data_IF_793283549517
#
_entry.id   IF_793283549517
#
_cell.length_a   1.000
_cell.length_b   1.000
_cell.length_c   1.000
_cell.angle_alpha   90.00
_cell.angle_beta   90.00
_cell.angle_gamma   90.00
#
_symmetry.space_group_name_H-M   'P 1'
#
loop_
_entity.id
_entity.type
_entity.pdbx_description
1 polymer ?
#
# COMPACT_ATOMS: atom_id res chain seq x y z
N UNK A 1 -0.69 -7.75 10.52
CA UNK A 1 -0.20 -9.00 11.11
C UNK A 1 -1.16 -10.47 10.57
N UNK A 2 -2.38 -10.40 10.06
CA UNK A 2 -3.46 -11.53 9.57
C UNK A 2 -2.46 -11.81 8.05
N UNK A 3 -2.00 -10.26 7.68
CA UNK A 3 -2.13 -11.00 6.08
C UNK A 3 0.10 -11.36 6.12
N UNK A 4 0.77 -11.07 7.06
CA UNK A 4 2.27 -11.15 6.80
C UNK A 4 2.65 -12.57 6.46
N UNK A 5 2.31 -13.32 7.08
CA UNK A 5 2.31 -14.97 6.80
C UNK A 5 2.57 -14.64 5.61
N UNK A 6 1.76 -14.24 4.35
CA UNK A 6 1.49 -14.45 3.11
C UNK A 6 2.39 -13.44 2.23
N UNK A 7 3.37 -12.90 2.82
CA UNK A 7 4.50 -12.00 1.36
C UNK A 7 5.11 -12.88 1.00
N UNK A 8 5.19 -14.34 1.09
CA UNK A 8 5.58 -15.10 -0.30
C UNK A 8 4.70 -15.22 -1.49
N UNK A 9 3.69 -15.24 -0.89
CA UNK A 9 2.73 -15.08 -1.95
C UNK A 9 1.91 -13.80 -2.57
N UNK A 10 2.51 -12.29 -2.01
CA UNK A 10 2.39 -11.04 -2.22
C UNK A 10 3.47 -11.04 -3.21
N UNK A 11 4.61 -11.19 -2.75
CA UNK A 11 5.85 -11.15 -3.72
C UNK A 11 5.46 -12.25 -5.50
N UNK A 12 5.23 -13.26 -5.17
CA UNK A 12 4.69 -14.14 -6.55
C UNK A 12 3.78 -13.58 -7.25
N UNK A 13 2.85 -12.80 -6.83
CA UNK A 13 1.66 -11.82 -7.08
C UNK A 13 2.28 -10.64 -8.04
N UNK A 14 3.37 -10.18 -7.47
CA UNK A 14 3.95 -8.87 -8.06
C UNK A 14 4.58 -9.73 -9.22
N UNK A 15 6.01 -11.02 -8.98
CA UNK A 15 6.77 -11.69 -10.06
C UNK A 15 5.48 -12.41 -11.18
N UNK A 16 4.61 -12.85 -11.40
CA UNK A 16 3.78 -13.31 -11.61
C UNK A 16 2.85 -12.31 -12.71
N UNK A 17 2.48 -11.21 -12.42
CA UNK A 17 1.87 -10.24 -12.82
C UNK A 17 3.09 -8.93 -13.16
N UNK A 18 4.06 -9.27 -13.36
CA UNK A 18 4.97 -8.57 -14.21
C UNK A 18 5.24 -9.58 -15.40
N UNK A 19 5.04 -10.52 -15.36
CA UNK A 19 5.32 -11.63 -16.55
C UNK A 19 4.44 -11.87 -17.64
N UNK A 20 2.98 -11.91 -17.15
CA UNK A 20 2.07 -12.43 -17.47
C UNK A 20 1.32 -12.14 -18.92
N UNK A 21 1.09 -10.71 -18.65
CA UNK A 21 0.63 -9.27 -19.83
C UNK A 21 2.10 -9.21 -20.75
N UNK A 22 3.33 -9.84 -20.65
CA UNK A 22 4.10 -9.67 -21.75
C UNK A 22 3.75 -11.08 -22.21
N UNK A 23 3.32 -12.19 -22.03
CA UNK A 23 3.39 -13.62 -22.65
C UNK A 23 2.06 -13.17 -23.76
N UNK A 24 1.06 -12.39 -23.32
CA UNK A 24 0.14 -12.45 -23.99
C UNK A 24 -0.16 -11.06 -25.20
N UNK A 25 0.98 -10.37 -25.32
CA UNK A 25 1.50 -9.13 -26.07
C UNK A 25 1.32 -10.16 -27.44
N UNK A 26 0.53 -9.76 -28.62
CA UNK A 26 0.84 -10.12 -29.98
C UNK A 26 1.72 -9.48 -30.90
N UNK A 27 2.31 -9.83 -32.35
CA UNK A 27 3.09 -9.35 -32.88
C UNK A 27 3.18 -8.40 -33.21
N UNK A 28 1.61 -7.33 -33.08
CA UNK A 28 1.98 -6.55 -33.20
C UNK A 28 1.77 -4.93 -31.79
N UNK A 29 1.97 -5.75 -30.66
CA UNK A 29 2.02 -4.80 -29.59
C UNK A 29 1.23 -5.00 -28.56
N UNK A 30 -0.38 -5.61 -29.61
CA UNK A 30 -1.49 -5.54 -29.02
C UNK A 30 -2.01 -6.04 -28.20
N UNK A 31 -3.04 -6.38 -26.78
CA UNK A 31 -3.71 -7.34 -26.31
C UNK A 31 -4.41 -7.85 -27.11
N UNK A 32 -4.80 -9.23 -26.38
CA UNK A 32 -5.71 -9.93 -27.05
C UNK A 32 -6.86 -9.06 -26.76
N UNK A 33 -8.21 -8.68 -27.47
CA UNK A 33 -9.53 -7.94 -27.11
C UNK A 33 -10.53 -8.77 -26.26
N UNK A 34 -10.53 -9.90 -26.21
CA UNK A 34 -11.21 -10.62 -25.27
C UNK A 34 -10.58 -11.53 -24.28
N UNK A 35 -10.54 -11.35 -23.35
CA UNK A 35 -10.22 -12.71 -22.28
C UNK A 35 -10.96 -12.17 -20.90
N UNK A 36 -11.69 -12.95 -20.95
CA UNK A 36 -12.53 -13.64 -19.38
C UNK A 36 -11.51 -13.44 -18.13
N UNK A 37 -11.59 -12.20 -17.73
CA UNK A 37 -11.02 -12.29 -16.21
C UNK A 37 -9.26 -13.23 -15.98
N UNK A 38 -8.72 -13.05 -16.72
CA UNK A 38 -7.72 -13.09 -15.75
C UNK A 38 -6.67 -12.44 -15.69
N UNK A 39 -7.13 -11.05 -15.75
CA UNK A 39 -6.54 -9.71 -15.53
C UNK A 39 -5.82 -9.83 -14.28
N UNK A 40 -4.33 -9.33 -14.13
CA UNK A 40 -3.37 -8.85 -13.03
C UNK A 40 -4.43 -8.07 -12.01
N UNK A 41 -4.84 -6.93 -12.26
CA UNK A 41 -5.74 -5.86 -12.38
C UNK A 41 -6.13 -6.42 -10.42
N UNK A 42 -6.98 -7.63 -10.28
CA UNK A 42 -7.65 -7.67 -8.94
C UNK A 42 -6.51 -7.98 -8.04
N UNK A 43 -5.55 -9.40 -8.19
CA UNK A 43 -4.55 -9.31 -7.67
C UNK A 43 -3.63 -8.60 -7.03
N UNK A 44 -3.20 -7.40 -8.04
CA UNK A 44 -2.31 -6.35 -7.41
C UNK A 44 -3.24 -5.27 -6.83
N UNK A 45 -4.29 -4.92 -6.91
CA UNK A 45 -5.08 -4.04 -6.34
C UNK A 45 -4.62 -4.54 -5.21
N UNK A 46 -5.21 -5.55 -4.95
CA UNK A 46 -5.36 -6.16 -3.05
C UNK A 46 -3.75 -6.65 -2.29
N UNK A 47 -2.60 -6.82 -3.49
CA UNK A 47 -1.34 -6.62 -2.62
C UNK A 47 -1.32 -5.40 -2.54
N UNK A 48 -1.39 -4.54 -3.12
CA UNK A 48 -0.82 -3.27 -3.21
C UNK A 48 -1.73 -2.19 -1.85
N UNK A 49 -2.75 -2.92 -1.26
CA UNK A 49 -3.76 -2.56 -0.38
C UNK A 49 -3.32 -3.55 1.05
N UNK A 50 -2.96 -4.71 1.07
CA UNK A 50 -2.69 -5.49 2.28
C UNK A 50 -1.51 -5.96 2.66
N UNK A 51 -0.48 -5.93 1.48
CA UNK A 51 0.76 -6.21 2.13
C UNK A 51 1.43 -4.95 3.15
N UNK A 52 2.31 -5.21 3.75
CA UNK A 52 2.58 -4.49 4.78
C UNK A 52 3.93 -3.99 4.52
N UNK A 53 4.66 -4.74 3.34
CA UNK A 53 6.39 -4.13 2.96
C UNK A 53 6.35 -3.40 1.96
N UNK A 54 6.92 -1.93 2.46
CA UNK A 54 6.60 -1.03 1.19
C UNK A 54 7.11 -1.08 -0.09
N UNK A 55 8.26 -2.14 -0.25
CA UNK A 55 8.58 -2.46 -1.48
C UNK A 55 7.30 -3.21 -2.78
N UNK A 56 7.23 -4.39 -2.00
CA UNK A 56 6.43 -5.24 -2.51
C UNK A 56 4.91 -4.66 -2.99
N UNK A 57 4.58 -3.65 -2.10
CA UNK A 57 3.22 -3.26 -2.17
C UNK A 57 3.64 -1.79 -3.77
N UNK A 58 4.10 -1.32 -3.37
CA UNK A 58 4.34 -0.60 -4.58
C UNK A 58 5.18 -0.68 -5.72
N UNK A 59 5.66 -2.13 -6.00
CA UNK A 59 5.75 -2.46 -6.87
C UNK A 59 4.55 -2.94 -7.62
N UNK A 60 3.46 -3.68 -6.77
CA UNK A 60 2.26 -4.00 -7.29
C UNK A 60 1.05 -2.68 -7.61
N UNK A 61 1.45 -2.15 -7.19
CA UNK A 61 0.55 -0.08 -7.70
C UNK A 61 1.14 0.37 -8.91
N UNK A 62 2.52 0.01 -9.19
CA UNK A 62 3.40 0.02 -10.06
C UNK A 62 2.88 -0.64 -11.57
N UNK A 63 2.86 -2.02 -11.45
CA UNK A 63 2.00 -2.86 -11.72
C UNK A 63 0.26 -2.48 -12.60
N UNK A 64 0.42 -2.16 -11.55
CA UNK A 64 -1.28 -2.17 -11.65
C UNK A 64 -1.74 -0.64 -12.27
N UNK A 65 -1.07 0.24 -12.49
CA UNK A 65 -0.96 1.36 -13.60
C UNK A 65 -0.71 1.01 -14.61
N UNK A 66 -0.03 -0.20 -15.43
CA UNK A 66 0.78 -0.67 -16.41
C UNK A 66 -0.56 -1.45 -17.43
N UNK A 67 -1.52 -1.69 -16.16
CA UNK A 67 -2.21 -3.04 -16.51
C UNK A 67 -2.93 -2.86 -17.88
N UNK A 68 -3.11 -3.48 -18.71
CA UNK A 68 -3.92 -2.71 -20.28
C UNK A 68 -5.85 -3.01 -19.75
N UNK A 69 -6.19 -2.16 -20.24
CA UNK A 69 -7.49 -1.65 -20.02
C UNK A 69 -8.28 -2.40 -21.50
N UNK A 70 -8.61 -3.37 -20.69
CA UNK A 70 -9.02 -4.97 -21.22
C UNK A 70 -10.56 -5.01 -20.55
N UNK A 71 -11.53 -4.87 -21.48
CA UNK A 71 -12.71 -5.30 -21.09
C UNK A 71 -13.23 -6.36 -20.30
N UNK A 72 -12.57 -6.20 -18.94
CA UNK A 72 -13.61 -6.85 -17.81
C UNK A 72 -12.42 -6.76 -16.43
N UNK A 73 -13.11 -6.09 -15.37
CA UNK A 73 -13.13 -5.27 -13.90
C UNK A 73 -12.28 -3.79 -14.58
N UNK A 74 -13.04 -3.08 -14.45
CA UNK A 74 -13.34 -1.70 -13.91
C UNK A 74 -11.74 -1.11 -13.87
N UNK A 75 -11.46 -0.10 -14.42
CA UNK A 75 -10.31 0.72 -14.74
C UNK A 75 -9.36 1.49 -13.68
N UNK A 76 -8.43 0.37 -13.93
CA UNK A 76 -7.19 0.11 -13.35
C UNK A 76 -6.47 1.35 -12.92
N UNK A 77 -6.72 2.31 -13.96
CA UNK A 77 -6.10 3.61 -13.60
C UNK A 77 -6.68 3.67 -11.92
N UNK A 78 -8.23 3.77 -12.15
CA UNK A 78 -8.91 4.42 -10.85
C UNK A 78 -8.74 3.81 -8.99
N UNK A 79 -8.55 2.12 -9.43
CA UNK A 79 -8.60 1.73 -8.51
C UNK A 79 -6.86 2.13 -8.08
N UNK A 80 -5.40 1.90 -9.03
CA UNK A 80 -4.42 2.94 -8.68
C UNK A 80 -4.44 4.23 -7.90
N UNK A 81 -4.83 5.03 -8.49
CA UNK A 81 -5.43 6.11 -7.39
C UNK A 81 -5.92 6.44 -6.24
N UNK A 82 -6.73 5.03 -6.32
CA UNK A 82 -7.34 5.03 -4.84
C UNK A 82 -6.34 4.35 -3.68
N UNK A 83 -5.25 3.40 -4.34
CA UNK A 83 -4.88 2.28 -3.56
C UNK A 83 -2.97 3.64 -3.39
N UNK A 84 -3.26 4.71 -4.51
CA UNK A 84 -1.76 5.28 -3.89
C UNK A 84 -2.08 6.58 -2.97
N UNK A 85 -3.45 7.14 -3.00
CA UNK A 85 -3.82 7.86 -2.13
C UNK A 85 -3.68 7.10 -0.60
N UNK A 86 -4.23 5.50 -0.11
CA UNK A 86 -4.36 4.73 0.98
C UNK A 86 -3.15 4.76 1.33
N UNK A 87 -1.85 4.04 0.59
CA UNK A 87 -0.46 4.17 0.54
C UNK A 87 0.16 5.20 1.03
N UNK A 88 -0.26 6.30 0.01
CA UNK A 88 0.62 7.37 0.81
C UNK A 88 -0.11 8.03 2.46
N UNK A 89 -0.69 7.96 2.55
CA UNK A 89 -1.88 8.04 4.18
C UNK A 89 -0.88 7.17 4.59
N UNK A 90 -1.13 5.86 4.53
CA UNK A 90 -0.42 5.16 5.38
C UNK A 90 1.40 5.25 5.93
N UNK A 91 1.76 5.14 5.48
CA UNK A 91 3.50 5.79 5.02
C UNK A 91 3.61 6.74 5.67
N UNK A 92 2.99 8.20 5.42
CA UNK A 92 2.80 9.25 6.25
C UNK A 92 2.46 8.70 7.95
N UNK A 93 1.38 8.69 8.22
CA UNK A 93 1.12 8.29 9.66
C UNK A 93 2.49 7.12 10.20
N UNK A 94 2.99 6.40 9.30
CA UNK A 94 3.98 5.01 9.89
C UNK A 94 5.20 6.37 10.20
N UNK A 95 5.64 7.14 9.27
CA UNK A 95 6.30 8.23 9.53
C UNK A 95 6.40 8.81 10.70
N UNK A 96 5.10 9.79 11.11
CA UNK A 96 4.83 10.42 12.28
C UNK A 96 4.91 9.79 13.13
N UNK A 97 4.18 8.63 13.10
CA UNK A 97 4.56 7.27 14.21
C UNK A 97 5.99 7.42 14.94
N UNK A 98 6.90 7.32 13.70
CA UNK A 98 8.48 6.89 13.83
C UNK A 98 8.80 8.28 14.72
N UNK A 99 8.86 9.11 14.04
CA UNK A 99 9.39 10.43 14.80
C UNK A 99 9.04 10.12 16.00
N UNK A 100 7.41 10.29 16.37
CA UNK A 100 6.74 10.37 17.37
C UNK A 100 7.96 9.65 19.19
N UNK A 101 7.99 8.78 18.55
CA UNK A 101 9.22 7.26 19.12
C UNK A 101 10.31 7.78 19.26
N UNK A 102 10.83 8.66 18.55
CA UNK A 102 12.30 8.81 18.39
C UNK A 102 12.40 10.57 19.18
N UNK A 103 11.71 11.17 19.80
CA UNK A 103 11.38 12.46 20.36
C UNK A 103 12.29 11.93 21.60
N UNK A 104 13.52 12.33 21.92
CA UNK A 104 14.10 11.83 23.07
C UNK A 104 14.03 12.61 24.21
N UNK A 105 13.19 11.72 25.33
CA UNK A 105 13.90 11.92 26.66
C UNK A 105 15.45 12.49 26.47
N UNK A 106 15.72 13.27 26.73
CA UNK A 106 17.12 13.71 26.66
C UNK A 106 18.41 12.97 27.30
N UNK A 107 18.80 11.98 27.20
CA UNK A 107 19.76 11.43 27.25
C UNK A 107 20.93 11.74 26.48
N UNK A 108 21.97 12.08 26.97
CA UNK A 108 23.34 12.85 26.44
C UNK A 108 23.92 11.17 26.09
N UNK A 109 24.46 11.48 25.14
CA UNK A 109 25.24 10.42 24.53
C UNK A 109 26.62 11.43 23.85
N UNK A 110 27.47 11.41 24.93
CA UNK A 110 29.09 11.83 24.36
C UNK A 110 29.56 11.46 23.38
N UNK A 111 30.17 11.83 22.29
CA UNK A 111 30.46 11.79 20.94
C UNK A 111 32.22 11.47 21.93
N UNK A 112 32.74 10.16 21.81
CA UNK A 112 33.98 9.70 22.08
C UNK A 112 34.46 9.88 20.09
N UNK A 113 35.31 10.35 19.57
CA UNK A 113 35.79 10.10 18.97
C UNK A 113 36.83 8.74 19.15
N UNK A 114 37.37 7.98 17.86
CA UNK A 114 37.60 6.96 17.78
C UNK A 114 38.24 5.98 16.46
N UNK A 115 38.81 6.11 15.78
CA UNK A 115 39.18 6.25 14.30
C UNK A 115 38.95 4.74 13.60
N UNK A 116 38.86 5.36 12.30
CA UNK A 116 38.35 4.18 11.00
C UNK A 116 39.84 3.28 10.97
N UNK A 117 39.34 1.91 10.49
CA UNK A 117 40.76 1.27 9.82
C UNK A 117 39.84 0.61 8.38
N UNK A 118 40.77 1.82 7.80
CA UNK A 118 40.63 0.25 6.10
C UNK A 118 39.96 -0.49 5.65
N UNK A 119 39.48 -0.45 4.47
CA UNK A 119 39.06 -1.18 3.52
C UNK A 119 40.20 -2.59 3.27
N UNK A 120 40.13 -3.32 3.00
CA UNK A 120 40.72 -4.70 2.18
C UNK A 120 39.91 -5.63 1.46
N UNK A 121 39.70 -5.37 0.49
CA UNK A 121 39.18 -6.13 -0.62
C UNK A 121 39.87 -7.66 -1.07
N UNK A 122 39.33 -8.45 -0.65
CA UNK A 122 39.67 -10.11 -1.26
C UNK A 122 38.79 -10.49 -2.35
N UNK A 123 38.94 -11.10 -3.03
CA UNK A 123 37.80 -11.71 -3.81
C UNK A 123 38.28 -13.22 -4.24
N UNK A 124 37.29 -14.28 -3.74
CA UNK A 124 37.65 -15.61 -4.04
C UNK A 124 36.27 -16.38 -4.36
N UNK A 125 35.52 -16.51 -5.19
CA UNK A 125 34.83 -17.52 -6.26
C UNK A 125 34.99 -18.73 -5.44
N UNK A 126 33.33 -19.56 -5.44
CA UNK A 126 32.84 -20.70 -5.83
C UNK A 126 32.98 -21.54 -4.81
N UNK A 127 31.35 -21.60 -4.27
CA UNK A 127 30.45 -22.34 -3.87
C UNK A 127 29.13 -22.32 -3.82
N UNK A 128 28.06 -22.98 -4.07
CA UNK A 128 26.44 -23.45 -3.41
C UNK A 128 26.14 -23.30 -2.26
N UNK A 129 24.78 -22.72 -3.13
CA UNK A 129 23.72 -22.63 -1.89
C UNK A 129 23.76 -21.76 -0.30
N UNK A 130 23.12 -20.88 -0.12
CA UNK A 130 22.13 -20.28 1.21
C UNK A 130 21.27 -19.93 0.41
N UNK A 131 19.20 -20.23 0.66
CA UNK A 131 18.70 -19.20 0.45
C UNK A 131 18.97 -17.82 0.92
N UNK A 132 19.56 -17.00 0.36
CA UNK A 132 19.38 -15.24 0.93
C UNK A 132 17.91 -15.30 0.52
N UNK A 133 16.94 -15.54 1.04
CA UNK A 133 15.44 -14.58 1.56
C UNK A 133 15.89 -13.53 2.22
N UNK A 134 16.55 -12.10 1.18
CA UNK A 134 16.12 -11.34 1.85
C UNK A 134 14.96 -10.42 2.87
N UNK A 135 15.24 -11.25 4.07
CA UNK A 135 14.01 -11.29 5.02
C UNK A 135 14.16 -9.74 5.69
N UNK A 136 13.34 -8.80 5.07
CA UNK A 136 13.07 -7.30 5.35
C UNK A 136 12.93 -7.53 6.61
N UNK A 137 13.45 -6.61 7.51
CA UNK A 137 13.08 -6.79 8.77
C UNK A 137 11.34 -6.48 9.07
N UNK A 138 11.12 -6.60 9.62
CA UNK A 138 9.20 -6.89 9.97
C UNK A 138 9.26 -5.56 10.36
N UNK A 139 10.66 -4.65 11.07
CA UNK A 139 10.45 -3.25 11.52
C UNK A 139 10.18 -2.19 10.45
N UNK A 140 10.26 -2.73 9.33
CA UNK A 140 10.50 -2.26 7.90
C UNK A 140 8.66 -1.66 7.87
N UNK A 141 7.92 -3.20 8.09
CA UNK A 141 6.61 -3.08 7.77
C UNK A 141 5.82 -1.58 8.00
N UNK A 142 4.95 -1.11 7.12
CA UNK A 142 4.04 -0.50 7.66
C UNK A 142 3.20 -0.99 8.86
N UNK A 143 3.31 0.08 10.28
CA UNK A 143 2.68 -0.24 11.58
C UNK A 143 0.95 -1.38 11.36
N UNK A 144 0.69 -1.84 11.87
CA UNK A 144 -0.59 -2.44 11.86
C UNK A 144 -1.81 -1.30 12.14
N UNK A 145 -1.09 -0.70 13.56
CA UNK A 145 -2.15 0.71 13.95
C UNK A 145 -1.86 1.63 13.36
N UNK A 146 -1.61 2.00 12.29
CA UNK A 146 -1.62 2.89 10.91
C UNK A 146 -2.20 2.66 10.08
N UNK A 147 -2.49 1.11 9.73
CA UNK A 147 -3.48 0.36 8.74
C UNK A 147 -4.85 1.55 8.30
N UNK A 148 -5.09 1.59 7.05
CA UNK A 148 -6.41 2.26 6.67
C UNK A 148 -7.54 0.86 6.11
N UNK A 149 -8.36 0.79 6.77
CA UNK A 149 -9.59 -0.33 7.31
C UNK A 149 -10.87 0.44 5.97
N UNK A 150 -12.09 -0.66 6.40
CA UNK A 150 -12.75 -0.89 4.91
C UNK A 150 -12.80 0.37 4.34
N UNK A 151 -12.33 0.37 2.82
CA UNK A 151 -12.31 1.65 1.81
C UNK A 151 -14.17 1.16 1.07
N UNK A 152 -14.67 2.03 1.03
CA UNK A 152 -16.17 2.31 0.23
C UNK A 152 -16.30 3.54 -0.34
N UNK A 153 -16.19 3.34 -1.54
CA UNK A 153 -16.68 4.44 -2.61
C UNK A 153 -18.18 4.86 -2.20
N UNK A 154 -18.58 5.70 -2.72
CA UNK A 154 -20.34 6.37 -2.41
C UNK A 154 -20.39 7.25 -2.97
N UNK A 155 -21.43 7.98 -3.40
CA UNK A 155 -22.51 8.93 -3.93
C UNK A 155 -23.20 9.40 -3.11
N UNK A 156 -22.87 10.49 -2.41
CA UNK A 156 -24.81 10.78 -2.00
C UNK A 156 -25.98 11.13 -2.53
N UNK A 157 -26.07 11.37 -4.34
CA UNK A 157 -27.27 10.80 -4.48
C UNK A 157 -27.80 9.29 -4.69
N UNK A 158 -27.11 8.38 -4.44
CA UNK A 158 -27.43 6.90 -4.08
C UNK A 158 -27.61 6.60 -2.80
N UNK A 159 -27.42 7.94 -1.76
CA UNK A 159 -27.90 7.17 -0.22
C UNK A 159 -26.29 7.37 0.73
N UNK A 160 -26.70 7.45 2.18
CA UNK A 160 -25.36 7.53 2.88
C UNK A 160 -25.46 6.30 3.41
N UNK A 161 -23.98 5.46 3.32
CA UNK A 161 -23.60 4.46 4.24
C UNK A 161 -23.60 4.34 5.75
N UNK A 162 -24.20 3.39 6.11
CA UNK A 162 -24.49 3.25 7.39
C UNK A 162 -23.64 4.03 8.32
N UNK A 163 -24.14 5.33 9.53
CA UNK A 163 -23.30 6.12 10.13
C UNK A 163 -22.30 7.14 9.25
N UNK A 164 -22.80 7.47 8.38
CA UNK A 164 -22.36 8.50 7.22
C UNK A 164 -23.61 9.80 7.71
N UNK A 165 -22.92 11.05 7.60
CA UNK A 165 -24.19 11.99 7.24
C UNK A 165 -23.67 12.66 6.67
N UNK A 166 -24.76 13.44 6.20
CA UNK A 166 -24.40 14.84 5.57
C UNK A 166 -23.06 15.81 5.88
N UNK A 167 -23.48 15.65 7.44
CA UNK A 167 -21.93 17.13 8.27
C UNK A 167 -20.60 16.39 7.55
N UNK A 168 -20.62 15.23 7.62
CA UNK A 168 -19.27 14.56 7.65
C UNK A 168 -18.53 14.68 6.36
N UNK A 169 -19.38 15.33 5.20
CA UNK A 169 -18.52 15.65 4.24
C UNK A 169 -19.20 16.96 3.56
N UNK A 170 -19.88 17.54 4.19
CA UNK A 170 -20.33 18.88 4.03
C UNK A 170 -18.96 19.97 4.17
N UNK A 171 -17.99 19.42 5.28
CA UNK A 171 -16.75 20.44 4.81
C UNK A 171 -16.25 20.43 3.43
N UNK A 172 -16.14 19.78 2.72
CA UNK A 172 -15.82 19.37 1.48
C UNK A 172 -16.72 20.42 -0.02
N UNK A 173 -17.85 20.72 0.69
CA UNK A 173 -18.86 21.68 -0.41
C UNK A 173 -18.71 21.18 -1.88
N UNK A 174 -19.22 19.77 -1.64
CA UNK A 174 -18.65 19.49 -3.35
C UNK A 174 -20.27 19.02 -3.33
N UNK A 175 -21.09 18.73 -5.51
CA UNK A 175 -22.58 18.36 -5.06
C UNK A 175 -22.35 17.05 -5.08
N UNK A 176 -23.82 16.33 -4.51
CA UNK A 176 -24.77 15.21 -4.43
C UNK A 176 -24.13 14.00 -5.54
N UNK A 177 -23.54 14.50 -6.67
CA UNK A 177 -22.92 13.60 -7.29
C UNK A 177 -21.32 12.91 -7.44
N UNK A 178 -21.17 13.76 -6.47
CA UNK A 178 -19.32 13.67 -6.27
C UNK A 178 -19.29 12.33 -5.70
N UNK A 179 -18.04 11.49 -6.11
CA UNK A 179 -17.96 10.40 -5.01
C UNK A 179 -16.95 10.86 -4.07
N UNK A 180 -17.32 10.30 -3.24
CA UNK A 180 -16.43 10.30 -1.57
C UNK A 180 -15.99 8.48 -1.56
N UNK A 181 -14.71 8.59 -1.18
CA UNK A 181 -13.92 7.53 -0.53
C UNK A 181 -14.26 7.61 1.16
N UNK A 182 -15.29 6.38 1.51
CA UNK A 182 -15.27 6.39 3.20
C UNK A 182 -13.84 5.44 3.05
N UNK A 183 -13.16 5.89 4.30
CA UNK A 183 -12.03 4.57 5.05
C UNK A 183 -12.25 4.76 6.59
N UNK A 184 -11.58 3.80 6.89
CA UNK A 184 -11.71 3.70 8.25
C UNK A 184 -10.10 3.79 8.89
N UNK A 185 -9.76 4.27 10.10
CA UNK A 185 -8.80 4.11 10.90
C UNK A 185 -8.40 4.26 12.03
N UNK A 186 -7.34 3.49 12.46
CA UNK A 186 -7.36 3.53 14.60
C UNK A 186 -6.62 5.09 14.69
N UNK A 187 -7.75 5.26 15.72
CA UNK A 187 -7.26 6.48 16.39
C UNK A 187 -6.86 6.01 17.72
N UNK A 188 -5.86 6.50 18.63
CA UNK A 188 -5.44 6.71 20.03
C UNK A 188 -6.35 7.33 20.96
N UNK A 189 -7.25 6.43 21.79
CA UNK A 189 -8.36 7.50 23.00
C UNK A 189 -7.49 8.27 23.56
N UNK A 190 -8.06 9.30 24.57
CA UNK A 190 -7.47 10.21 25.29
C UNK A 190 -6.91 9.65 26.42
N UNK A 191 -7.37 8.52 26.76
CA UNK A 191 -6.71 7.32 28.06
C UNK A 191 -5.71 6.49 27.88
N UNK A 192 -4.74 7.15 26.10
CA UNK A 192 -3.47 6.14 26.38
C UNK A 192 -3.34 4.56 25.81
N UNK A 193 -4.78 3.85 26.26
CA UNK A 193 -4.41 2.10 26.17
C UNK A 193 -5.89 1.88 24.95
N UNK A 194 -6.62 2.29 25.11
CA UNK A 194 -7.69 2.12 24.08
C UNK A 194 -7.45 2.67 22.94
N UNK A 195 -7.76 1.81 21.45
CA UNK A 195 -7.78 2.32 20.38
C UNK A 195 -9.27 2.29 19.62
N UNK A 196 -9.48 3.28 19.04
CA UNK A 196 -10.93 2.98 18.89
C UNK A 196 -10.72 3.46 17.02
N UNK A 197 -11.97 2.90 16.70
CA UNK A 197 -11.83 3.24 14.85
C UNK A 197 -12.79 4.18 14.67
N UNK A 198 -12.44 5.34 13.82
CA UNK A 198 -13.19 6.49 13.48
C UNK A 198 -13.23 6.21 11.60
N UNK A 199 -13.96 6.70 10.97
CA UNK A 199 -14.65 7.30 9.57
C UNK A 199 -14.26 8.38 9.48
N UNK A 200 -12.93 8.78 7.90
CA UNK A 200 -12.91 9.49 7.50
C UNK A 200 -13.18 9.72 5.93
N UNK A 201 -13.35 10.77 5.74
CA UNK A 201 -14.32 11.00 4.01
C UNK A 201 -13.37 12.06 3.27
N UNK A 202 -12.75 11.57 1.83
CA UNK A 202 -12.18 12.34 0.95
C UNK A 202 -13.09 12.26 0.04
N UNK A 203 -12.51 13.62 -1.03
CA UNK A 203 -13.34 13.72 -2.45
C UNK A 203 -12.72 12.68 -3.12
N UNK A 204 -13.57 12.13 -4.34
CA UNK A 204 -12.50 11.62 -5.14
C UNK A 204 -12.74 11.63 -6.39
N UNK A 205 -11.81 12.14 -7.41
CA UNK A 205 -12.33 12.78 -8.79
C UNK A 205 -11.21 11.10 -9.34
N UNK A 206 -12.13 11.00 -10.64
CA UNK A 206 -11.37 10.11 -11.37
C UNK A 206 -11.65 10.47 -13.07
#
# INVERSE_FOLDING_TARGET
MQFDAYLPNFQNIVEQSAIAPKASVRSDGTQPPFTFDLNVGLPLWFTSLRCREPRTRRAALALLRQAPLVQGFYQCSMWAAVGETIMELEESYAMAKKVAYHSPNSGTLDLKDGPIPSFELAASSYSALADMGSTTPTALFIPEEVRIGPIAAFRPIDGFPSGTTEADIAKWNRGPDQVFLRYSRSERGMGGNSYRVVYEYVPFDF
#
